data_IF_269279500707
#
_entry.id   IF_269279500707
#
_cell.length_a   1.000
_cell.length_b   1.000
_cell.length_c   1.000
_cell.angle_alpha   90.00
_cell.angle_beta   90.00
_cell.angle_gamma   90.00
#
_symmetry.space_group_name_H-M   'P 1'
#
loop_
_entity.id
_entity.type
_entity.pdbx_description
1 polymer ?
#
# COMPACT_ATOMS: atom_id res chain seq x y z
N UNK A 1 -5.10 -0.92 -5.06
CA UNK A 1 -4.13 -1.76 -5.65
C UNK A 1 -2.94 -1.77 -4.83
N UNK A 2 -2.51 -2.88 -5.01
CA UNK A 2 -1.43 -3.62 -3.74
C UNK A 2 -0.15 -2.61 -3.85
N UNK A 3 0.72 -2.41 -2.98
CA UNK A 3 2.03 -2.01 -2.73
C UNK A 3 2.76 -2.63 -3.98
N UNK A 4 3.99 -2.14 -4.79
CA UNK A 4 4.98 -2.71 -5.47
C UNK A 4 6.00 -3.68 -4.27
N UNK A 5 6.00 -4.58 -4.42
CA UNK A 5 7.19 -5.89 -3.57
C UNK A 5 8.38 -5.10 -3.93
N UNK A 6 8.52 -4.52 -5.11
CA UNK A 6 10.15 -3.87 -5.20
C UNK A 6 10.04 -2.77 -5.81
N UNK A 7 10.86 -1.37 -5.04
CA UNK A 7 11.08 -0.35 -5.57
C UNK A 7 11.71 -0.50 -7.28
N UNK A 8 10.82 0.38 -7.95
CA UNK A 8 11.12 0.40 -9.38
C UNK A 8 12.35 1.39 -9.48
N UNK A 9 12.63 1.88 -9.49
CA UNK A 9 14.19 2.37 -9.15
C UNK A 9 15.24 1.61 -8.89
N UNK A 10 15.63 1.12 -7.01
CA UNK A 10 16.30 0.85 -6.83
C UNK A 10 16.13 -0.96 -6.60
N UNK A 11 14.89 -1.45 -6.78
CA UNK A 11 15.08 -3.14 -6.76
C UNK A 11 14.95 -3.47 -5.43
N UNK A 12 15.03 -2.69 -4.53
CA UNK A 12 15.21 -2.86 -2.66
C UNK A 12 13.72 -3.41 -2.44
N UNK A 13 13.60 -4.51 -1.42
CA UNK A 13 11.79 -4.82 -1.15
C UNK A 13 11.91 -3.93 0.20
N UNK A 14 10.45 -3.41 -0.63
CA UNK A 14 9.24 -2.50 0.21
C UNK A 14 7.57 -3.10 0.39
N UNK A 15 7.49 -4.07 -0.33
CA UNK A 15 5.82 -4.53 -0.06
C UNK A 15 6.07 -5.17 1.79
N UNK A 16 7.21 -5.42 1.92
CA UNK A 16 7.60 -6.37 3.69
C UNK A 16 7.36 -4.98 4.66
N UNK A 17 6.93 -3.68 4.50
CA UNK A 17 7.51 -2.71 5.39
C UNK A 17 5.97 -1.82 4.75
N UNK A 18 4.75 -2.14 4.18
CA UNK A 18 4.30 -1.34 3.96
C UNK A 18 2.53 -1.24 5.11
N UNK A 19 2.57 -2.64 5.63
CA UNK A 19 1.92 -2.75 6.59
C UNK A 19 1.89 -1.84 7.90
N UNK A 20 3.49 -1.71 8.30
CA UNK A 20 4.03 -1.55 9.65
C UNK A 20 3.85 -0.21 9.24
N UNK A 21 4.33 0.52 8.15
CA UNK A 21 4.17 2.14 8.12
C UNK A 21 2.95 2.98 7.94
N UNK A 22 1.83 1.93 6.78
CA UNK A 22 0.48 2.60 7.01
C UNK A 22 0.02 2.51 8.89
N UNK A 23 0.22 1.61 9.57
CA UNK A 23 -0.40 1.20 10.94
C UNK A 23 0.34 2.59 11.57
N UNK A 24 2.06 2.78 11.34
CA UNK A 24 2.09 3.92 12.30
C UNK A 24 2.05 5.47 12.34
N UNK A 25 1.91 5.54 10.54
CA UNK A 25 1.21 6.92 10.10
C UNK A 25 -0.25 7.20 10.52
N UNK A 26 -1.20 6.09 10.43
CA UNK A 26 -2.07 6.01 10.84
C UNK A 26 -2.42 6.12 12.48
N UNK A 27 -1.15 5.96 13.11
CA UNK A 27 -1.44 6.55 14.45
C UNK A 27 -0.76 7.53 14.82
N UNK A 28 -0.27 8.33 14.00
CA UNK A 28 -0.12 9.65 14.19
C UNK A 28 1.54 10.03 14.12
N UNK A 29 2.44 8.98 13.98
CA UNK A 29 3.68 8.82 14.51
C UNK A 29 4.19 9.81 12.51
N UNK A 30 5.05 10.87 12.64
CA UNK A 30 5.93 11.82 11.37
C UNK A 30 6.54 10.56 10.56
N UNK A 31 5.61 10.55 9.52
CA UNK A 31 5.97 9.68 7.71
C UNK A 31 7.52 9.57 7.78
N UNK A 32 8.69 10.94 8.22
CA UNK A 32 9.72 10.48 7.83
C UNK A 32 10.45 9.83 9.36
N UNK A 33 9.85 10.20 10.29
CA UNK A 33 10.27 9.26 11.32
C UNK A 33 10.30 7.85 11.38
N UNK A 34 9.35 7.33 10.61
CA UNK A 34 8.98 5.78 10.77
C UNK A 34 9.88 5.19 9.05
N UNK A 35 9.56 6.38 8.42
CA UNK A 35 10.73 5.90 6.94
C UNK A 35 12.29 5.40 7.55
N UNK A 36 12.64 6.37 8.58
CA UNK A 36 14.33 6.33 8.98
C UNK A 36 14.05 5.07 10.16
N UNK A 37 12.88 4.71 10.43
CA UNK A 37 12.91 3.69 11.60
C UNK A 37 13.05 2.11 11.11
N UNK A 38 12.57 2.57 9.21
CA UNK A 38 12.43 0.88 8.49
C UNK A 38 13.62 0.98 7.78
N UNK A 39 14.61 1.94 8.00
CA UNK A 39 16.23 1.66 7.18
C UNK A 39 15.61 2.00 5.72
N UNK A 40 15.26 2.86 5.23
CA UNK A 40 15.01 3.39 4.16
C UNK A 40 15.65 4.73 3.74
N UNK A 41 16.75 4.16 3.44
CA UNK A 41 18.00 6.01 3.16
C UNK A 41 17.57 6.75 1.92
N UNK A 42 17.03 5.75 0.69
CA UNK A 42 17.28 6.37 -0.71
C UNK A 42 15.38 6.51 -0.97
N UNK A 43 15.23 8.56 -1.33
CA UNK A 43 14.61 8.95 -1.95
C UNK A 43 13.53 8.25 -2.77
N UNK A 44 13.98 7.31 -3.51
CA UNK A 44 13.32 6.22 -4.51
C UNK A 44 12.53 4.92 -4.06
N UNK A 45 13.37 4.31 -2.79
CA UNK A 45 12.34 3.96 -2.05
C UNK A 45 11.38 4.05 -1.23
N UNK A 46 11.57 5.24 -0.51
CA UNK A 46 10.94 6.89 0.04
C UNK A 46 9.56 6.75 -0.40
N UNK A 47 9.78 7.26 -1.88
CA UNK A 47 8.59 7.37 -2.23
C UNK A 47 7.51 6.71 -2.49
N UNK A 48 7.77 5.18 -2.95
CA UNK A 48 7.07 3.85 -2.97
C UNK A 48 5.87 3.68 -1.85
N UNK A 49 6.43 4.42 -0.23
CA UNK A 49 5.78 4.17 0.14
C UNK A 49 4.69 5.72 0.51
N UNK A 50 5.27 6.50 0.74
CA UNK A 50 4.93 8.40 0.70
C UNK A 50 3.74 8.31 -0.44
N UNK A 51 3.79 7.74 -1.69
CA UNK A 51 2.71 8.24 -2.43
C UNK A 51 2.04 6.91 -2.80
N UNK A 52 1.71 5.47 -1.69
CA UNK A 52 0.75 4.63 -2.56
C UNK A 52 -0.26 4.91 -1.42
N UNK A 53 -1.07 4.83 -2.31
CA UNK A 53 -3.04 4.86 -2.09
C UNK A 53 -3.19 3.35 -2.72
N UNK A 54 -4.19 2.53 -1.34
CA UNK A 54 -4.60 0.94 -1.35
C UNK A 54 -5.88 0.92 -1.66
N UNK A 55 -6.21 0.91 -3.00
CA UNK A 55 -7.58 1.10 -3.32
C UNK A 55 -8.44 -0.26 -3.67
N UNK A 56 -7.47 -1.70 -3.10
CA UNK A 56 -7.96 -2.85 -3.76
C UNK A 56 -9.59 -3.10 -3.08
N UNK A 57 -9.74 -2.71 -1.21
CA UNK A 57 -10.92 -2.96 -0.80
C UNK A 57 -11.78 -2.27 -1.39
N UNK A 58 -11.62 -1.17 -2.13
CA UNK A 58 -12.88 -0.78 -2.43
C UNK A 58 -13.66 -1.26 -4.30
N UNK A 59 -12.42 -2.04 -4.99
CA UNK A 59 -12.42 -2.70 -6.00
C UNK A 59 -12.96 -4.27 -5.49
N UNK A 60 -12.35 -4.47 -4.83
CA UNK A 60 -13.09 -5.98 -4.38
C UNK A 60 -14.87 -5.77 -3.95
N UNK A 61 -15.27 -5.31 -3.23
CA UNK A 61 -16.64 -4.28 -2.91
C UNK A 61 -17.43 -3.99 -4.41
N UNK A 62 -17.11 -3.73 -5.34
CA UNK A 62 -17.49 -3.92 -6.84
C UNK A 62 -17.67 -4.81 -7.12
N UNK A 63 -16.86 -5.69 -7.42
CA UNK A 63 -16.79 -6.99 -8.03
C UNK A 63 -18.08 -7.49 -7.53
N UNK A 64 -17.99 -7.85 -5.78
CA UNK A 64 -18.53 -8.71 -5.46
C UNK A 64 -20.27 -8.65 -5.60
N UNK A 65 -20.32 -6.75 -5.50
CA UNK A 65 -21.99 -6.28 -6.36
C UNK A 65 -22.05 -6.94 -7.53
N UNK A 66 -21.24 -6.80 -8.48
CA UNK A 66 -21.54 -7.23 -9.78
C UNK A 66 -21.22 -8.81 -9.60
N UNK A 67 -20.76 -9.53 -8.98
CA UNK A 67 -21.13 -11.04 -9.02
C UNK A 67 -22.84 -11.16 -8.34
N UNK A 68 -22.81 -10.74 -7.31
CA UNK A 68 -24.07 -10.50 -6.68
C UNK A 68 -25.52 -10.42 -7.94
N UNK A 69 -25.25 -9.34 -8.60
CA UNK A 69 -26.45 -8.78 -9.41
C UNK A 69 -26.40 -9.76 -10.37
N UNK A 70 -25.50 -10.53 -11.31
CA UNK A 70 -25.16 -11.44 -12.53
C UNK A 70 -25.73 -12.85 -11.64
N UNK A 71 -25.64 -12.95 -10.36
CA UNK A 71 -26.46 -14.48 -9.71
C UNK A 71 -28.05 -14.33 -9.55
N UNK A 72 -28.54 -13.07 -9.59
CA UNK A 72 -29.94 -12.95 -9.21
C UNK A 72 -30.40 -13.14 -10.92
N UNK A 73 -29.58 -12.23 -12.48
CA UNK A 73 -30.40 -12.56 -13.39
C UNK A 73 -29.98 -13.79 -14.02
N UNK A 74 -29.99 -15.36 -13.25
CA UNK A 74 -30.13 -16.38 -13.77
C UNK A 74 -31.35 -17.08 -13.11
#
# INVERSE_FOLDING_TARGET
MIIPIRCFSCGKLIGDKWEEFASRVKSGEDPSQVLDSLGLDRYCCRRMLLSHVEFIDEILEFYEEARKKNMIEI
#
